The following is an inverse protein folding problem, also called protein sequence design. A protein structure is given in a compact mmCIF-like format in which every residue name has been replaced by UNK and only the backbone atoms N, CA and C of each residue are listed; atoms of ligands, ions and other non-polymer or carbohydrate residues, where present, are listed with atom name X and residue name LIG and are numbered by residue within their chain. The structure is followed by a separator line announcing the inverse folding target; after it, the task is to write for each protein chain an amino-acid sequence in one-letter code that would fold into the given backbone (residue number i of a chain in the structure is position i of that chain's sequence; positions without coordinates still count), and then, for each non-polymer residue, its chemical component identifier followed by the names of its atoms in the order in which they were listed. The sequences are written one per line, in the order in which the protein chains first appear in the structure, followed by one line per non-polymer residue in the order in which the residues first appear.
data_IF_130629613505
#
_entry.id   IF_130629613505
#
_cell.length_a   1.000
_cell.length_b   1.000
_cell.length_c   1.000
_cell.angle_alpha   90.00
_cell.angle_beta   90.00
_cell.angle_gamma   90.00
#
_symmetry.space_group_name_H-M   'P 1'
#
loop_
_entity.id
_entity.type
_entity.pdbx_description
1 polymer ?
#
# COMPACT_ATOMS: atom_id res chain seq x y z
N UNK A 1 29.86 54.67 3.89
CA UNK A 1 28.50 54.74 3.15
C UNK A 1 27.99 53.32 2.10
N UNK A 2 28.49 52.18 3.26
CA UNK A 2 27.38 50.83 2.28
C UNK A 2 25.81 50.81 2.30
N UNK A 3 25.63 51.16 1.19
CA UNK A 3 24.31 51.28 1.04
C UNK A 3 23.85 50.06 0.77
N UNK A 4 23.23 49.36 2.09
CA UNK A 4 22.69 48.15 1.94
C UNK A 4 21.05 47.65 0.56
N UNK A 5 21.48 47.19 -0.39
CA UNK A 5 20.49 47.11 -1.48
C UNK A 5 19.49 45.94 -0.55
N UNK A 6 18.21 46.85 -0.52
CA UNK A 6 17.68 45.78 0.19
C UNK A 6 17.31 44.86 -1.14
N UNK A 7 17.04 43.80 -0.41
CA UNK A 7 16.34 42.74 -1.97
C UNK A 7 14.79 43.29 -1.83
N UNK A 8 14.62 42.71 -3.22
CA UNK A 8 13.53 43.38 -3.23
C UNK A 8 12.21 42.16 -2.44
N UNK A 9 11.24 42.64 -1.56
CA UNK A 9 10.84 41.75 -1.00
C UNK A 9 9.80 41.19 -2.38
N UNK A 10 10.13 39.95 -1.44
CA UNK A 10 9.26 38.45 -3.61
C UNK A 10 8.16 38.84 -2.94
N UNK A 11 7.31 39.04 -3.39
CA UNK A 11 5.90 39.16 -2.68
C UNK A 11 5.72 37.71 -3.21
N UNK A 12 5.04 37.00 -2.39
CA UNK A 12 4.90 35.66 -1.84
C UNK A 12 3.54 34.86 -2.48
N UNK A 13 3.87 34.33 -3.62
CA UNK A 13 2.96 34.36 -4.84
C UNK A 13 1.71 33.11 -4.25
N UNK A 14 0.79 33.13 -4.87
CA UNK A 14 -0.25 32.41 -4.68
C UNK A 14 0.22 30.58 -4.44
N UNK A 15 1.91 30.20 -5.19
CA UNK A 15 1.67 29.50 -5.09
C UNK A 15 2.68 28.98 -3.82
N UNK A 16 3.13 29.67 -3.51
CA UNK A 16 3.80 30.15 -1.66
C UNK A 16 3.32 29.61 -0.47
N UNK A 17 1.61 30.62 -1.15
CA UNK A 17 0.70 30.21 0.06
C UNK A 17 0.20 29.57 -0.02
N UNK A 18 -0.08 28.44 -1.28
CA UNK A 18 -0.58 26.71 -0.80
C UNK A 18 0.31 26.25 -0.83
N UNK A 19 1.65 26.24 -0.98
CA UNK A 19 2.54 25.52 -0.32
C UNK A 19 2.87 25.30 1.02
N UNK A 20 2.78 26.87 1.68
CA UNK A 20 2.83 26.81 2.82
C UNK A 20 1.33 26.35 3.88
N UNK A 21 -0.13 26.00 3.23
CA UNK A 21 -0.83 25.51 3.78
C UNK A 21 -1.12 24.48 3.46
N UNK A 22 -0.76 23.53 2.56
CA UNK A 22 -0.42 22.21 2.75
C UNK A 22 0.66 21.37 3.26
N UNK A 23 1.50 21.96 3.44
CA UNK A 23 2.80 21.94 4.44
C UNK A 23 2.67 22.06 5.98
N UNK A 24 1.45 22.03 6.66
CA UNK A 24 1.58 22.73 8.01
C UNK A 24 1.42 21.62 8.80
N UNK A 25 1.76 21.89 9.80
CA UNK A 25 1.74 20.44 10.71
C UNK A 25 0.10 20.56 11.50
N UNK A 26 -0.39 19.39 11.64
CA UNK A 26 -1.92 19.03 11.82
C UNK A 26 -1.76 17.75 11.73
N UNK A 27 -2.94 17.22 12.85
CA UNK A 27 -3.27 15.91 13.19
C UNK A 27 -3.10 14.69 11.52
N UNK A 28 -3.92 15.09 10.61
CA UNK A 28 -3.13 14.62 9.71
C UNK A 28 -2.45 15.39 8.51
N UNK A 29 -1.03 15.46 8.30
CA UNK A 29 -0.23 16.00 6.99
C UNK A 29 -0.41 15.87 5.53
N UNK A 30 -1.04 17.08 5.16
CA UNK A 30 -1.46 17.27 3.52
C UNK A 30 -0.07 16.73 2.44
N UNK A 31 0.26 17.96 2.64
CA UNK A 31 1.56 17.79 1.66
C UNK A 31 0.70 17.85 0.17
N UNK A 32 1.66 18.55 -1.26
CA UNK A 32 1.25 18.20 -2.14
C UNK A 32 1.62 16.89 -2.54
N UNK A 33 2.28 15.74 -1.51
CA UNK A 33 1.73 14.40 -2.40
C UNK A 33 -0.08 13.96 -1.54
N UNK A 34 -0.48 14.63 -0.72
CA UNK A 34 -1.53 14.36 -0.41
C UNK A 34 -2.81 14.40 -1.55
N UNK A 35 -2.36 15.40 -2.25
CA UNK A 35 -3.66 15.45 -3.76
C UNK A 35 -3.66 14.86 -4.06
N UNK A 36 -2.20 13.80 -4.51
CA UNK A 36 -2.73 12.73 -4.88
C UNK A 36 -3.00 11.38 -4.35
N UNK A 37 -2.47 11.36 -3.37
CA UNK A 37 -2.74 10.07 -2.12
C UNK A 37 -3.98 9.82 -1.94
N UNK A 38 -4.74 11.00 -1.25
CA UNK A 38 -5.84 10.95 -0.36
C UNK A 38 -7.30 10.72 -1.79
N UNK A 39 -7.37 11.46 -2.78
CA UNK A 39 -8.53 10.80 -3.41
C UNK A 39 -8.05 9.12 -4.23
N UNK A 40 -6.99 9.03 -4.36
CA UNK A 40 -6.59 7.88 -4.62
C UNK A 40 -6.75 7.04 -3.52
N UNK A 41 -6.62 7.10 -2.76
CA UNK A 41 -6.70 5.70 -1.92
C UNK A 41 -7.97 5.78 -1.15
N UNK A 42 -8.65 6.91 -0.74
CA UNK A 42 -10.06 6.77 -0.44
C UNK A 42 -10.82 6.10 -1.55
N UNK A 43 -10.61 6.29 -2.72
CA UNK A 43 -11.62 5.65 -3.93
C UNK A 43 -11.60 4.21 -3.95
N UNK A 44 -9.95 4.01 -3.85
CA UNK A 44 -9.36 2.49 -3.76
C UNK A 44 -10.44 1.64 -2.82
N UNK A 45 -10.20 1.88 -1.95
CA UNK A 45 -11.00 1.39 -0.65
C UNK A 45 -12.23 1.46 -1.03
N UNK A 46 -12.85 2.39 -0.43
CA UNK A 46 -14.64 3.20 -1.16
C UNK A 46 -14.63 1.84 -2.11
N UNK A 47 -14.48 1.82 -3.33
CA UNK A 47 -14.23 0.45 -4.20
C UNK A 47 -14.71 -0.81 -4.08
N UNK A 48 -13.21 -1.01 -3.24
CA UNK A 48 -13.45 -2.13 -2.54
C UNK A 48 -14.28 -2.69 -1.69
N UNK A 49 -14.92 -1.62 -0.67
CA UNK A 49 -15.85 -2.01 0.42
C UNK A 49 -17.35 -1.86 -0.32
N UNK A 50 -17.63 -1.24 -1.21
CA UNK A 50 -18.72 -1.24 -1.98
C UNK A 50 -18.66 -2.60 -2.50
N UNK A 51 -17.76 -2.73 -3.25
CA UNK A 51 -17.90 -4.04 -4.02
C UNK A 51 -18.45 -5.33 -3.73
N UNK A 52 -17.29 -5.26 -2.80
CA UNK A 52 -17.56 -6.93 -1.35
C UNK A 52 -19.15 -6.46 -1.18
N UNK A 53 -19.43 -5.12 -0.97
CA UNK A 53 -21.17 -5.19 0.11
C UNK A 53 -22.01 -5.41 -0.70
N UNK A 54 -22.10 -4.83 -2.49
CA UNK A 54 -23.44 -4.98 -3.20
C UNK A 54 -23.40 -5.23 -4.11
N UNK A 55 -22.00 -5.23 -4.46
CA UNK A 55 -21.83 -6.00 -6.00
C UNK A 55 -21.66 -7.29 -6.48
N UNK A 56 -22.51 -7.84 -7.56
CA UNK A 56 -21.96 -9.35 -8.34
C UNK A 56 -21.05 -9.59 -9.15
N UNK A 57 -20.51 -10.87 -8.89
CA UNK A 57 -19.41 -11.58 -10.14
C UNK A 57 -20.29 -12.13 -11.01
N UNK A 58 -21.61 -12.30 -11.22
CA UNK A 58 -22.55 -13.43 -11.70
C UNK A 58 -22.32 -13.17 -13.04
N UNK A 59 -21.98 -11.97 -14.18
CA UNK A 59 -21.93 -11.37 -15.29
C UNK A 59 -20.43 -11.89 -15.16
N UNK A 60 -19.86 -11.96 -15.02
CA UNK A 60 -18.10 -11.79 -15.31
C UNK A 60 -17.29 -13.18 -14.86
N UNK A 61 -17.84 -14.03 -13.87
CA UNK A 61 -17.74 -15.08 -12.99
C UNK A 61 -18.24 -15.99 -13.29
N UNK A 62 -19.83 -15.93 -12.91
CA UNK A 62 -21.07 -16.81 -12.72
C UNK A 62 -20.67 -17.10 -11.17
N UNK A 63 -20.45 -15.99 -10.52
CA UNK A 63 -20.11 -16.42 -8.89
C UNK A 63 -20.92 -14.85 -7.80
N UNK A 64 -21.78 -15.36 -7.03
CA UNK A 64 -21.92 -14.58 -5.79
C UNK A 64 -20.71 -13.87 -5.53
N UNK A 65 -20.82 -12.48 -4.82
CA UNK A 65 -19.37 -12.38 -4.52
C UNK A 65 -19.29 -11.35 -3.46
N UNK A 66 -20.82 -10.68 -3.11
CA UNK A 66 -21.23 -9.60 -2.19
C UNK A 66 -21.76 -10.41 -0.80
N UNK A 67 -21.59 -9.54 0.57
CA UNK A 67 -22.67 -9.76 1.25
C UNK A 67 -23.93 -9.36 0.82
N UNK A 68 -24.64 -8.72 0.39
CA UNK A 68 -25.66 -8.75 0.02
C UNK A 68 -26.40 -10.16 -0.87
N UNK A 69 -25.44 -10.59 -1.49
CA UNK A 69 -26.09 -12.16 -2.17
C UNK A 69 -25.39 -13.26 -1.10
N UNK A 70 -25.22 -13.01 0.24
CA UNK A 70 -24.57 -13.97 1.00
C UNK A 70 -23.49 -14.13 1.45
N UNK A 71 -22.78 -13.51 1.09
CA UNK A 71 -21.13 -14.16 1.28
C UNK A 71 -20.36 -13.08 2.36
N UNK A 72 -19.63 -14.00 3.07
CA UNK A 72 -19.16 -13.92 4.15
C UNK A 72 -17.69 -12.69 4.02
N UNK A 73 -17.26 -12.41 5.33
CA UNK A 73 -15.67 -11.54 4.63
C UNK A 73 -14.49 -12.20 3.98
N UNK A 74 -14.70 -14.06 4.58
CA UNK A 74 -13.36 -14.30 3.68
C UNK A 74 -14.07 -14.65 2.23
N UNK A 75 -15.20 -15.08 1.31
CA UNK A 75 -15.38 -15.08 0.64
C UNK A 75 -16.03 -14.26 -0.54
N UNK A 76 -16.35 -12.61 0.41
CA UNK A 76 -16.75 -11.80 -0.66
C UNK A 76 -15.35 -11.24 -1.47
N UNK A 77 -15.58 -10.88 -3.11
CA UNK A 77 -14.66 -10.16 -3.70
C UNK A 77 -15.29 -9.14 -4.60
N UNK A 78 -14.17 -8.13 -4.60
CA UNK A 78 -13.97 -7.42 -6.39
C UNK A 78 -13.72 -8.10 -7.17
N UNK A 79 -14.64 -8.65 -8.20
CA UNK A 79 -13.54 -9.76 -8.91
C UNK A 79 -13.59 -8.97 -10.07
N UNK A 80 -12.42 -9.72 -11.36
CA UNK A 80 -11.90 -9.23 -12.26
C UNK A 80 -12.84 -9.28 -13.00
N UNK A 81 -12.82 -8.40 -14.28
CA UNK A 81 -13.77 -7.92 -15.56
C UNK A 81 -13.41 -9.93 -16.53
N UNK A 82 -14.59 -10.11 -17.00
CA UNK A 82 -15.05 -11.08 -18.11
C UNK A 82 -13.44 -11.13 -18.98
N UNK A 83 -13.33 -12.34 -19.55
CA UNK A 83 -11.70 -12.78 -20.24
C UNK A 83 -12.36 -11.41 -21.81
N UNK A 84 -13.28 -11.60 -22.23
CA UNK A 84 -13.90 -10.77 -23.12
C UNK A 84 -13.79 -9.53 -23.19
N UNK A 85 -13.19 -8.76 -22.12
CA UNK A 85 -13.21 -7.25 -21.96
C UNK A 85 -11.60 -6.62 -22.23
N UNK A 86 -10.60 -8.29 -22.44
CA UNK A 86 -9.18 -7.73 -22.52
C UNK A 86 -8.90 -7.16 -21.54
N UNK A 87 -7.92 -6.41 -21.88
CA UNK A 87 -7.26 -5.30 -21.01
C UNK A 87 -7.71 -3.86 -21.17
N UNK A 88 -9.01 -3.92 -21.46
CA UNK A 88 -9.85 -2.43 -21.58
C UNK A 88 -9.38 -1.69 -19.98
N UNK A 89 -9.20 -0.93 -20.11
CA UNK A 89 -9.23 0.61 -18.60
C UNK A 89 -10.50 0.28 -17.90
N UNK A 90 -11.69 0.14 -18.85
CA UNK A 90 -13.10 -0.02 -18.28
C UNK A 90 -13.64 1.13 -17.48
N UNK A 91 -13.17 2.34 -18.39
CA UNK A 91 -13.35 3.52 -17.47
C UNK A 91 -14.79 3.72 -17.60
N UNK A 92 -15.93 4.26 -16.93
CA UNK A 92 -17.11 4.65 -16.61
C UNK A 92 -17.89 5.51 -18.21
N UNK A 93 -17.21 6.54 -18.11
CA UNK A 93 -17.20 6.88 -19.69
C UNK A 93 -16.60 6.48 -20.69
N UNK A 94 -15.96 5.26 -20.73
CA UNK A 94 -15.52 4.13 -22.06
C UNK A 94 -16.73 3.22 -22.70
N UNK A 95 -16.32 3.02 -24.37
CA UNK A 95 -17.62 2.56 -25.00
C UNK A 95 -17.99 1.25 -24.43
N UNK A 96 -17.63 0.59 -23.32
CA UNK A 96 -18.39 -0.22 -22.71
C UNK A 96 -19.27 -0.33 -22.05
N UNK A 97 -19.33 0.76 -21.12
CA UNK A 97 -20.25 1.03 -19.88
C UNK A 97 -20.81 2.27 -20.08
N UNK A 98 -20.92 3.09 -21.20
CA UNK A 98 -20.98 4.64 -21.78
C UNK A 98 -21.61 5.06 -20.50
N UNK A 99 -21.39 5.08 -19.91
CA UNK A 99 -22.00 6.20 -18.06
C UNK A 99 -22.85 5.31 -17.65
N UNK A 100 -23.03 4.28 -17.36
CA UNK A 100 -24.47 3.50 -16.84
C UNK A 100 -23.57 2.94 -16.04
N UNK A 101 -23.27 3.56 -14.76
CA UNK A 101 -22.75 2.50 -13.43
C UNK A 101 -23.19 1.26 -13.19
N UNK A 102 -24.80 0.94 -13.29
CA UNK A 102 -25.23 -0.06 -12.57
C UNK A 102 -24.62 -1.41 -13.63
N UNK A 103 -24.18 -1.20 -15.02
CA UNK A 103 -23.89 -2.14 -15.85
C UNK A 103 -22.35 -1.90 -15.82
N UNK A 104 -21.26 -0.82 -15.90
CA UNK A 104 -20.08 -0.93 -15.43
C UNK A 104 -19.64 -1.56 -14.22
N UNK A 105 -21.03 -1.67 -12.89
CA UNK A 105 -20.68 -2.72 -11.95
C UNK A 105 -20.44 -3.68 -12.55
N UNK A 106 -21.48 -4.34 -13.20
CA UNK A 106 -21.81 -5.87 -13.38
C UNK A 106 -20.57 -6.04 -14.19
N UNK A 107 -19.92 -5.07 -15.63
CA UNK A 107 -19.23 -5.78 -16.15
C UNK A 107 -17.80 -5.57 -15.58
N UNK A 108 -17.57 -5.63 -13.84
CA UNK A 108 -16.29 -5.75 -13.58
C UNK A 108 -15.41 -4.27 -13.17
N UNK A 109 -16.22 -3.24 -13.87
CA UNK A 109 -15.40 -2.01 -13.53
C UNK A 109 -15.13 -1.45 -12.41
N UNK A 110 -15.34 -2.05 -10.97
CA UNK A 110 -14.46 -1.91 -9.75
C UNK A 110 -13.67 -2.31 -9.96
N UNK A 111 -12.94 -3.28 -10.51
CA UNK A 111 -11.75 -4.53 -10.25
C UNK A 111 -10.89 -3.13 -11.10
N UNK A 112 -10.57 -2.96 -12.42
CA UNK A 112 -10.06 -2.00 -13.14
C UNK A 112 -10.02 -0.54 -12.29
N UNK A 113 -10.74 -0.02 -11.61
CA UNK A 113 -11.09 1.21 -10.60
C UNK A 113 -10.19 0.87 -9.61
N UNK A 114 -10.75 -0.07 -8.92
CA UNK A 114 -10.00 -0.62 -7.54
C UNK A 114 -8.11 -0.50 -7.90
N UNK A 115 -7.97 -1.13 -8.81
CA UNK A 115 -6.65 -1.52 -9.50
C UNK A 115 -5.68 -0.34 -9.43
N UNK A 116 -6.30 0.53 -10.68
CA UNK A 116 -5.92 1.93 -11.00
C UNK A 116 -5.43 2.87 -10.24
N UNK A 117 -6.76 2.92 -9.00
CA UNK A 117 -6.67 4.40 -8.13
C UNK A 117 -5.51 3.83 -6.65
N UNK A 118 -5.46 2.14 -6.88
CA UNK A 118 -4.67 1.64 -5.69
C UNK A 118 -3.19 2.10 -6.16
N UNK A 119 -3.06 1.45 -7.42
CA UNK A 119 -2.05 2.11 -8.55
C UNK A 119 -1.32 3.37 -7.78
N UNK A 120 -1.74 4.25 -8.22
CA UNK A 120 -1.80 5.91 -7.99
C UNK A 120 -2.06 6.52 -6.16
N UNK A 121 -2.75 5.85 -5.55
CA UNK A 121 -2.34 5.42 -3.95
C UNK A 121 -0.75 5.17 -3.82
N UNK A 122 -0.77 4.12 -4.16
CA UNK A 122 0.82 3.80 -3.72
C UNK A 122 1.57 4.83 -4.09
N UNK A 123 1.66 5.24 -5.19
CA UNK A 123 2.71 6.02 -5.66
C UNK A 123 2.63 7.73 -4.93
N UNK A 124 1.29 8.06 -4.48
CA UNK A 124 1.18 9.36 -3.36
C UNK A 124 1.28 9.13 -2.14
N UNK A 125 1.54 7.69 -1.67
CA UNK A 125 2.25 7.37 -0.26
C UNK A 125 4.11 7.09 -0.26
N UNK A 126 4.26 6.74 -1.37
CA UNK A 126 6.16 6.97 -1.41
C UNK A 126 6.16 8.54 -1.88
N UNK A 127 5.36 9.18 -2.63
CA UNK A 127 5.68 10.92 -2.46
C UNK A 127 5.58 11.03 -0.96
N UNK A 128 4.54 10.91 -0.49
CA UNK A 128 4.49 11.35 1.00
C UNK A 128 5.25 10.54 1.90
N UNK A 129 5.86 9.45 1.63
CA UNK A 129 7.20 9.46 2.63
C UNK A 129 8.20 10.48 2.56
N UNK A 130 9.04 10.42 1.08
CA UNK A 130 9.92 11.80 0.87
C UNK A 130 9.77 13.26 1.15
N UNK A 131 8.22 13.27 1.03
CA UNK A 131 8.03 15.08 1.30
C UNK A 131 8.16 14.95 2.86
N UNK A 132 8.01 13.86 3.57
CA UNK A 132 8.14 14.21 5.38
C UNK A 132 9.23 13.71 5.08
N UNK A 133 10.27 13.19 4.97
CA UNK A 133 11.43 13.13 5.12
C UNK A 133 11.99 14.35 4.66
N UNK A 134 11.68 14.79 4.16
CA UNK A 134 12.82 16.22 3.48
C UNK A 134 12.13 17.32 4.34
N UNK A 135 10.57 17.02 4.82
CA UNK A 135 10.18 18.31 5.73
C UNK A 135 11.09 18.70 7.19
N UNK A 136 11.26 16.95 7.51
CA UNK A 136 12.07 16.86 8.88
C UNK A 136 13.02 16.51 8.92
N UNK A 137 13.79 16.16 7.48
CA UNK A 137 15.36 16.70 7.41
C UNK A 137 16.30 14.82 7.88
N UNK A 138 15.41 13.91 7.80
CA UNK A 138 15.97 12.74 7.58
C UNK A 138 15.91 11.88 6.20
N UNK A 139 16.87 11.16 6.25
CA UNK A 139 17.04 10.33 5.33
C UNK A 139 15.78 9.39 4.59
N UNK A 140 15.33 9.59 3.37
CA UNK A 140 14.27 8.52 2.78
C UNK A 140 14.49 7.35 2.82
N UNK A 141 14.89 6.37 3.56
CA UNK A 141 14.87 5.24 3.38
C UNK A 141 13.57 4.44 3.51
N UNK A 142 12.90 4.64 4.67
CA UNK A 142 11.30 4.41 4.47
C UNK A 142 10.77 4.39 3.19
N UNK A 143 11.04 5.72 2.17
CA UNK A 143 10.46 5.26 0.85
C UNK A 143 11.00 4.44 -0.11
N UNK A 144 12.48 4.33 0.13
CA UNK A 144 13.01 3.16 -0.84
C UNK A 144 12.92 1.55 -0.48
N UNK A 145 12.46 1.53 0.74
CA UNK A 145 11.73 0.67 1.45
C UNK A 145 10.85 0.27 0.67
N UNK A 146 9.54 1.02 0.92
CA UNK A 146 8.24 1.17 0.17
C UNK A 146 8.38 0.88 -1.57
N UNK A 147 9.47 0.77 -1.71
CA UNK A 147 9.40 0.29 -3.16
C UNK A 147 9.22 -1.44 -3.49
N UNK A 148 9.25 -2.05 -2.35
CA UNK A 148 8.72 -3.30 -2.67
C UNK A 148 7.19 -3.81 -2.87
N UNK A 149 6.63 -3.25 -2.01
CA UNK A 149 5.32 -3.10 -1.89
C UNK A 149 4.97 -2.84 -2.85
N UNK A 150 5.31 -1.45 -4.01
CA UNK A 150 4.89 -1.07 -5.05
C UNK A 150 5.35 -2.28 -5.84
N UNK A 151 6.60 -2.99 -6.60
CA UNK A 151 6.77 -3.72 -7.46
C UNK A 151 6.10 -4.99 -7.31
N UNK A 152 5.39 -5.56 -6.24
CA UNK A 152 4.97 -6.49 -6.06
C UNK A 152 3.45 -6.33 -6.32
N UNK A 153 3.27 -5.19 -6.36
CA UNK A 153 1.39 -4.43 -6.22
C UNK A 153 1.59 -4.56 -8.18
N UNK A 154 1.92 -3.96 -8.76
CA UNK A 154 2.37 -3.33 -10.06
C UNK A 154 3.01 -4.66 -10.90
N UNK A 155 3.82 -5.28 -10.15
CA UNK A 155 3.85 -7.03 -11.23
C UNK A 155 3.00 -8.07 -10.98
N UNK A 156 1.70 -8.19 -10.08
CA UNK A 156 1.18 -9.07 -9.92
C UNK A 156 -0.51 -8.62 -10.52
N UNK A 157 -0.77 -7.69 -9.79
CA UNK A 157 -1.95 -6.62 -10.22
C UNK A 157 -2.12 -6.11 -11.81
N UNK A 158 -1.00 -5.62 -12.31
CA UNK A 158 -0.74 -5.17 -13.49
C UNK A 158 0.20 -5.66 -14.99
N UNK A 159 1.25 -6.34 -14.38
CA UNK A 159 1.92 -6.73 -15.33
C UNK A 159 1.65 -8.41 -15.43
N UNK A 160 1.41 -9.06 -14.50
CA UNK A 160 0.90 -10.22 -14.56
C UNK A 160 -0.27 -10.37 -15.73
N UNK A 161 -1.65 -9.89 -15.48
CA UNK A 161 -1.98 -9.93 -16.05
C UNK A 161 -2.25 -9.47 -17.54
N UNK A 162 -1.33 -8.17 -17.38
CA UNK A 162 -0.94 -7.83 -19.24
C UNK A 162 -0.18 -8.69 -19.84
N UNK A 163 0.48 -9.24 -19.26
CA UNK A 163 1.10 -10.59 -19.78
C UNK A 163 0.33 -11.64 -20.11
N UNK A 164 -1.23 -11.80 -19.80
CA UNK A 164 -1.94 -13.09 -19.85
C UNK A 164 -3.12 -12.77 -20.84
N UNK A 165 -3.92 -12.72 -21.66
CA UNK A 165 -5.30 -12.75 -22.35
C UNK A 165 -5.67 -11.67 -21.69
N UNK A 166 -5.98 -11.33 -20.78
CA UNK A 166 -6.93 -9.72 -19.99
C UNK A 166 -6.44 -9.67 -18.76
N UNK A 167 -7.31 -9.21 -18.04
CA UNK A 167 -7.67 -8.85 -16.66
C UNK A 167 -7.88 -9.44 -16.12
N UNK A 168 -9.02 -10.54 -16.57
CA UNK A 168 -9.44 -11.87 -15.99
C UNK A 168 -9.05 -13.04 -14.68
N UNK A 169 -7.74 -12.76 -15.47
CA UNK A 169 -6.49 -13.55 -15.01
C UNK A 169 -6.10 -13.04 -13.94
N UNK A 170 -5.69 -11.91 -13.40
CA UNK A 170 -5.56 -11.17 -12.28
C UNK A 170 -6.02 -11.35 -10.71
N UNK A 171 -5.40 -11.44 -10.14
CA UNK A 171 -6.32 -11.68 -8.49
C UNK A 171 -7.37 -10.42 -8.72
N UNK A 172 -8.54 -11.53 -8.25
CA UNK A 172 -9.96 -10.64 -7.37
C UNK A 172 -9.54 -10.17 -6.21
N UNK A 173 -9.70 -8.78 -5.48
CA UNK A 173 -9.78 -8.34 -4.40
C UNK A 173 -10.54 -9.19 -3.42
N UNK A 174 -10.60 -10.17 -3.08
CA UNK A 174 -11.16 -10.85 -1.71
C UNK A 174 -10.38 -11.72 -1.65
N UNK A 175 -10.39 -12.29 -0.24
CA UNK A 175 -9.78 -13.30 0.75
C UNK A 175 -9.24 -14.45 0.29
N UNK A 176 -10.63 -15.14 -0.05
CA UNK A 176 -10.60 -16.19 -1.13
C UNK A 176 -10.32 -16.06 -2.58
N UNK A 177 -10.77 -15.17 -3.47
CA UNK A 177 -9.85 -14.82 -4.03
C UNK A 177 -8.52 -14.66 -4.79
N UNK A 178 -7.74 -14.61 -3.71
CA UNK A 178 -6.17 -14.50 -3.52
C UNK A 178 -5.63 -15.97 -2.97
N UNK A 179 -6.74 -16.74 -2.23
CA UNK A 179 -5.92 -18.19 -2.14
C UNK A 179 -6.77 -18.86 -3.53
N UNK A 180 -7.49 -18.44 -4.49
CA UNK A 180 -7.62 -19.14 -5.70
C UNK A 180 -6.63 -18.93 -6.33
N UNK A 181 -6.34 -17.66 -6.48
CA UNK A 181 -5.10 -16.95 -7.23
C UNK A 181 -4.06 -18.11 -6.92
N UNK A 182 -3.21 -18.24 -5.88
CA UNK A 182 -1.91 -18.83 -5.31
C UNK A 182 -2.55 -20.32 -5.99
N UNK A 183 -3.55 -21.10 -5.93
CA UNK A 183 -3.77 -22.63 -6.00
C UNK A 183 -3.67 -22.11 -7.97
N UNK A 184 -4.32 -21.45 -8.34
CA UNK A 184 -4.00 -21.49 -10.08
C UNK A 184 -2.58 -21.32 -10.31
N UNK A 185 -1.71 -20.76 -9.58
CA UNK A 185 -0.46 -20.59 -10.31
C UNK A 185 0.34 -21.40 -9.52
N UNK A 186 0.16 -22.27 -8.41
CA UNK A 186 0.61 -23.61 -8.46
C UNK A 186 0.66 -24.50 -9.72
N UNK A 187 -1.28 -25.22 -9.74
CA UNK A 187 -1.60 -26.00 -10.74
C UNK A 187 -0.55 -25.27 -12.45
N UNK A 188 -1.08 -24.05 -12.60
CA UNK A 188 -0.53 -23.71 -14.04
C UNK A 188 0.71 -23.05 -13.90
N UNK A 189 1.47 -22.93 -13.08
CA UNK A 189 2.73 -22.03 -13.80
C UNK A 189 3.99 -22.80 -12.52
N UNK A 190 3.56 -23.64 -11.64
CA UNK A 190 4.82 -24.68 -10.70
C UNK A 190 5.12 -23.62 -10.00
N UNK A 191 4.60 -22.89 -9.33
CA UNK A 191 4.83 -21.58 -9.06
C UNK A 191 6.11 -21.73 -7.46
N UNK A 192 6.06 -22.55 -6.84
CA UNK A 192 6.67 -23.16 -5.43
C UNK A 192 8.26 -23.47 -6.25
N UNK A 193 8.43 -23.69 -7.94
CA UNK A 193 9.42 -24.19 -7.66
C UNK A 193 10.50 -23.12 -8.54
N UNK A 194 9.94 -22.46 -8.79
CA UNK A 194 10.37 -21.12 -9.21
C UNK A 194 11.36 -19.98 -8.04
N UNK A 195 12.59 -19.88 -8.27
CA UNK A 195 13.90 -19.52 -7.81
C UNK A 195 13.52 -18.35 -7.09
N UNK A 196 13.23 -17.05 -8.17
CA UNK A 196 12.28 -15.94 -7.54
C UNK A 196 11.52 -15.78 -6.38
N UNK A 197 10.80 -16.96 -6.44
CA UNK A 197 9.56 -17.03 -5.52
C UNK A 197 10.36 -18.10 -4.32
N UNK A 198 11.16 -18.47 -4.33
CA UNK A 198 11.73 -18.86 -3.37
C UNK A 198 12.47 -17.83 -2.61
N UNK A 199 13.30 -17.14 -3.38
CA UNK A 199 14.11 -15.65 -3.12
C UNK A 199 12.88 -15.22 -1.94
N UNK A 200 11.76 -14.49 -2.39
CA UNK A 200 10.79 -13.89 -1.99
C UNK A 200 10.62 -14.78 -0.89
N UNK A 201 10.21 -15.90 -0.67
CA UNK A 201 10.04 -16.54 0.82
C UNK A 201 10.91 -16.59 1.70
N UNK A 202 11.96 -16.92 1.11
CA UNK A 202 13.34 -16.63 2.38
C UNK A 202 13.34 -14.95 2.88
N UNK A 203 13.25 -14.30 1.77
CA UNK A 203 13.48 -12.72 2.18
C UNK A 203 11.78 -12.38 3.30
N UNK A 204 10.34 -12.97 3.41
CA UNK A 204 9.41 -12.49 4.13
C UNK A 204 9.74 -13.53 5.04
N UNK A 205 10.05 -14.73 5.57
CA UNK A 205 10.44 -15.56 6.49
C UNK A 205 11.65 -14.85 7.28
N UNK A 206 12.58 -14.61 6.72
CA UNK A 206 13.95 -14.37 6.69
C UNK A 206 13.45 -12.57 7.31
N UNK A 207 12.77 -11.94 7.11
CA UNK A 207 12.58 -10.63 7.40
C UNK A 207 11.62 -10.54 8.75
N UNK A 208 10.92 -11.53 8.99
CA UNK A 208 9.78 -12.14 9.98
C UNK A 208 10.80 -12.85 11.48
N UNK A 209 12.20 -13.09 11.23
CA UNK A 209 13.18 -13.72 11.92
C UNK A 209 13.41 -12.91 12.46
N UNK A 210 13.73 -11.96 11.37
CA UNK A 210 15.18 -10.52 12.20
C UNK A 210 14.22 -10.02 13.18
N UNK A 211 13.07 -9.66 12.88
CA UNK A 211 11.91 -8.83 13.41
C UNK A 211 11.75 -9.59 14.92
N UNK A 212 11.51 -10.92 15.07
CA UNK A 212 11.60 -11.40 16.23
C UNK A 212 12.89 -11.21 16.98
N UNK A 213 13.63 -11.54 16.26
CA UNK A 213 15.23 -12.49 17.05
C UNK A 213 15.81 -10.64 17.87
N UNK A 214 15.29 -9.97 16.84
CA UNK A 214 15.70 -8.23 17.18
C UNK A 214 14.92 -7.93 18.75
N UNK A 215 13.56 -7.81 18.19
CA UNK A 215 12.91 -7.52 19.24
C UNK A 215 13.01 -8.08 20.56
N UNK A 216 12.90 -9.30 20.63
CA UNK A 216 13.62 -10.53 22.06
C UNK A 216 14.79 -9.72 22.65
N UNK A 217 16.17 -9.99 21.45
CA UNK A 217 17.31 -9.33 22.23
C UNK A 217 17.52 -8.27 22.90
N UNK A 218 16.79 -7.57 22.19
CA UNK A 218 16.71 -6.22 22.94
C UNK A 218 15.83 -5.93 24.14
N UNK A 219 14.07 -6.53 24.30
CA UNK A 219 13.43 -6.69 25.50
C UNK A 219 14.51 -7.67 26.78
N UNK A 220 15.44 -8.59 25.99
CA UNK A 220 15.97 -9.25 27.24
C UNK A 220 17.71 -9.12 27.49
N UNK A 221 18.28 -7.37 26.83
CA UNK A 221 19.50 -7.22 27.69
C UNK A 221 19.15 -5.87 27.53
N UNK A 222 17.83 -5.16 27.89
CA UNK A 222 17.59 -3.52 29.01
C UNK A 222 18.34 -3.59 29.80
N UNK A 223 19.13 -2.40 30.19
CA UNK A 223 19.74 -1.95 31.36
C UNK A 223 18.31 -1.75 32.26
N UNK A 224 19.19 -1.76 33.69
CA UNK A 224 17.87 -1.62 34.79
C UNK A 224 17.81 -0.14 34.82
N UNK A 225 17.15 0.82 34.31
CA UNK A 225 16.91 2.00 34.20
C UNK A 225 16.03 2.70 35.59
N UNK A 226 14.99 1.33 36.21
CA UNK A 226 14.18 1.69 37.07
C UNK A 226 14.11 0.10 37.74
N UNK A 227 13.44 0.54 39.02
CA UNK A 227 13.06 -0.72 40.24
C UNK A 227 11.85 -1.26 39.88
N UNK A 228 11.14 -0.61 39.01
CA UNK A 228 9.98 -1.19 38.36
C UNK A 228 9.94 -2.62 38.02
N UNK A 229 9.06 -3.71 38.39
CA UNK A 229 8.86 -4.57 37.59
C UNK A 229 8.59 -4.98 35.87
N UNK A 230 7.82 -4.08 35.77
CA UNK A 230 7.10 -3.53 34.21
C UNK A 230 8.41 -2.69 33.71
N UNK A 231 9.00 -2.74 32.87
CA UNK A 231 10.28 -2.06 32.56
C UNK A 231 9.81 -0.92 31.53
N UNK A 232 8.51 -0.82 30.86
CA UNK A 232 8.57 -0.01 29.72
C UNK A 232 8.66 1.67 30.41
N UNK A 233 8.34 1.93 31.71
CA UNK A 233 8.60 3.38 32.00
C UNK A 233 9.89 3.20 32.26
N UNK A 234 10.99 2.87 32.15
CA UNK A 234 12.31 3.14 32.42
C UNK A 234 12.85 3.57 30.94
N UNK A 235 12.44 4.15 29.87
CA UNK A 235 12.76 4.56 28.88
C UNK A 235 11.94 5.81 28.73
N UNK A 236 12.86 6.93 28.35
CA UNK A 236 12.50 8.37 28.24
C UNK A 236 13.13 8.49 26.40
N UNK A 237 11.83 9.16 25.17
CA UNK A 237 12.04 9.43 24.27
C UNK A 237 13.44 10.23 24.14
N UNK A 238 14.05 11.06 24.72
CA UNK A 238 15.13 11.94 25.09
C UNK A 238 16.37 12.03 25.80
N UNK A 239 16.18 10.42 25.85
CA UNK A 239 17.60 9.91 26.79
C UNK A 239 18.37 9.86 25.93
N UNK A 240 20.21 9.71 26.11
CA UNK A 240 21.18 9.77 25.35
C UNK A 240 21.70 8.67 24.97
N UNK A 241 21.83 7.40 26.07
CA UNK A 241 22.15 6.34 26.36
C UNK A 241 21.89 5.56 25.49
N UNK A 242 21.87 4.34 25.16
CA UNK A 242 21.15 3.59 24.35
C UNK A 242 20.28 2.43 25.64
N UNK A 243 19.67 2.04 25.42
CA UNK A 243 18.12 1.65 26.33
C UNK A 243 19.03 0.13 26.32
N UNK A 244 19.77 -0.34 26.00
CA UNK A 244 19.56 -2.00 25.74
C UNK A 244 21.68 -2.31 25.92
N UNK A 245 21.95 -3.21 26.40
CA UNK A 245 23.21 -3.70 25.82
C UNK A 245 23.57 -4.36 24.69
N UNK A 246 23.83 -3.45 23.93
CA UNK A 246 25.00 -4.06 22.48
C UNK A 246 26.00 -5.23 23.04
N UNK A 247 26.99 -5.21 23.82
CA UNK A 247 28.24 -6.00 24.01
C UNK A 247 27.53 -7.35 24.52
N UNK A 248 26.12 -7.31 25.78
CA UNK A 248 25.92 -8.38 26.25
C UNK A 248 24.99 -9.12 24.87
N UNK A 249 24.02 -8.04 24.17
CA UNK A 249 23.35 -9.36 22.88
C UNK A 249 24.72 -9.73 21.75
N UNK A 250 26.04 -8.84 21.78
CA UNK A 250 26.41 -9.47 20.89
C UNK A 250 27.54 -10.91 21.06
N UNK A 251 27.84 -11.04 22.38
CA UNK A 251 28.24 -12.09 23.33
C UNK A 251 27.19 -13.32 23.78
N UNK A 252 26.10 -13.26 23.55
CA UNK A 252 24.86 -13.70 23.29
C UNK A 252 24.58 -14.88 22.31
N UNK A 253 24.65 -14.25 21.36
CA UNK A 253 24.77 -14.61 19.34
C UNK A 253 26.50 -14.98 19.32
#
# INVERSE_FOLDING_TARGET
MTVAVGRPQSQRGPFDVLDDWLKRDRFVFVGWSGILLFPCAFLAIGAWLTGTTFVTSWYTHGLASSYLEGCNFLTVAVSSPANSMGHSLLFLWGPEAQGDFARWCQIGGLWSFTALHGAFALIGFCLRQIEIARLVGIRPYNAIAFTGPIAVFVSVFLMYPLGQSSWFFAPSFGVAGIFRFILFFQGFHNWTLNPFHMMGVAGILGGALLCAIHGATVENTLFQDSEQANTFRAFEPTQSEETYSMVTANRFW
#
